data_IF_749577680575
#
_entry.id   IF_749577680575
#
_cell.length_a   1.000
_cell.length_b   1.000
_cell.length_c   1.000
_cell.angle_alpha   90.00
_cell.angle_beta   90.00
_cell.angle_gamma   90.00
#
_symmetry.space_group_name_H-M   'P 1'
#
loop_
_entity.id
_entity.type
_entity.pdbx_description
1 polymer ?
#
# COMPACT_ATOMS: atom_id res chain seq x y z
N UNK A 1 -12.10 40.23 15.42
CA UNK A 1 -11.08 38.82 15.60
C UNK A 1 -10.57 38.91 14.16
N UNK A 2 -9.78 39.09 13.83
CA UNK A 2 -8.89 38.50 12.73
C UNK A 2 -8.47 36.85 12.91
N UNK A 3 -8.83 36.18 11.42
CA UNK A 3 -8.40 34.90 11.56
C UNK A 3 -7.36 34.50 11.99
N UNK A 4 -6.88 33.66 12.69
CA UNK A 4 -6.11 33.01 13.38
C UNK A 4 -5.26 32.61 12.45
N UNK A 5 -4.20 33.46 12.22
CA UNK A 5 -2.69 33.19 11.38
C UNK A 5 -2.67 31.26 11.56
N UNK A 6 -3.26 30.58 10.10
CA UNK A 6 -2.48 28.92 9.61
C UNK A 6 -1.15 29.23 9.38
N UNK A 7 -0.28 29.46 10.71
CA UNK A 7 0.98 28.85 10.89
C UNK A 7 1.13 28.45 9.14
N UNK A 8 1.72 28.64 8.68
CA UNK A 8 2.57 27.92 7.21
C UNK A 8 2.87 26.73 7.08
N UNK A 9 1.94 25.61 7.28
CA UNK A 9 2.04 23.93 7.49
C UNK A 9 3.46 23.98 6.59
N UNK A 10 4.51 23.61 6.48
CA UNK A 10 5.11 23.21 5.93
C UNK A 10 4.58 22.10 4.46
N UNK A 11 4.35 22.67 3.48
CA UNK A 11 3.21 21.77 2.46
C UNK A 11 4.40 20.94 2.07
N UNK A 12 3.94 19.30 2.68
CA UNK A 12 4.71 18.08 2.24
C UNK A 12 3.37 17.15 1.94
N UNK A 13 3.41 17.29 0.29
CA UNK A 13 2.42 16.35 -0.37
C UNK A 13 2.96 14.98 -0.16
N UNK A 14 3.69 14.60 0.45
CA UNK A 14 3.99 13.12 0.90
C UNK A 14 3.41 12.83 2.19
N UNK A 15 2.63 13.82 3.09
CA UNK A 15 2.12 13.88 4.29
C UNK A 15 0.83 13.80 4.26
N UNK A 16 -0.47 12.39 4.22
CA UNK A 16 -1.69 12.82 3.81
C UNK A 16 -2.28 14.00 4.86
N UNK A 17 -3.57 15.20 4.05
CA UNK A 17 -4.04 16.13 4.53
C UNK A 17 -3.88 15.65 6.63
N UNK A 18 -4.71 14.90 6.36
CA UNK A 18 -5.37 14.16 7.70
C UNK A 18 -4.36 14.04 8.64
N UNK A 19 -3.17 13.50 7.97
CA UNK A 19 -2.16 13.69 9.38
C UNK A 19 -0.61 14.30 9.99
N UNK A 20 -1.22 15.60 9.20
CA UNK A 20 -0.53 16.76 8.95
C UNK A 20 -0.43 17.33 10.40
N UNK A 21 -1.35 17.71 11.31
CA UNK A 21 -1.27 18.34 12.75
C UNK A 21 -0.65 17.39 13.21
N UNK A 22 0.01 16.12 13.34
CA UNK A 22 0.74 15.13 14.04
C UNK A 22 1.86 15.74 14.19
N UNK A 23 2.32 16.40 13.08
CA UNK A 23 3.84 17.12 12.62
C UNK A 23 3.97 18.42 12.89
N UNK A 24 3.08 18.94 13.78
CA UNK A 24 3.23 20.58 13.76
C UNK A 24 4.70 20.92 14.60
N UNK A 25 4.72 20.30 15.79
CA UNK A 25 6.04 20.12 16.28
C UNK A 25 6.94 20.16 15.50
N UNK A 26 7.21 19.71 14.86
CA UNK A 26 8.66 19.32 13.32
C UNK A 26 8.59 20.35 12.20
N UNK A 27 7.65 21.36 12.03
CA UNK A 27 8.09 21.75 10.97
C UNK A 27 8.94 22.43 10.35
N UNK A 28 9.96 22.72 10.94
CA UNK A 28 11.35 22.96 10.57
C UNK A 28 12.27 21.80 9.90
N UNK A 29 11.88 20.63 9.85
CA UNK A 29 12.58 19.42 9.81
C UNK A 29 11.56 18.59 8.31
N UNK A 30 9.98 18.52 8.58
CA UNK A 30 9.18 18.73 7.37
C UNK A 30 9.77 19.11 6.26
N UNK A 31 10.35 19.82 5.80
CA UNK A 31 11.04 20.82 4.79
C UNK A 31 11.57 20.00 4.19
N UNK A 32 12.68 18.93 4.79
CA UNK A 32 13.60 18.28 4.45
C UNK A 32 12.99 16.62 3.79
N UNK A 33 11.81 16.50 4.70
CA UNK A 33 10.81 15.45 3.93
C UNK A 33 10.39 15.61 2.88
N UNK A 34 10.12 17.03 2.44
CA UNK A 34 9.19 17.56 1.27
C UNK A 34 10.04 17.46 0.34
N UNK A 35 11.78 17.93 0.34
CA UNK A 35 12.68 17.91 -0.67
C UNK A 35 12.99 16.96 -1.14
N UNK A 36 13.25 15.87 0.33
CA UNK A 36 13.65 14.53 -0.27
C UNK A 36 12.37 13.51 -1.74
N UNK A 37 11.66 14.15 -1.02
CA UNK A 37 9.82 13.51 -2.03
C UNK A 37 10.22 14.06 -3.26
N UNK A 38 10.37 15.38 -3.42
CA UNK A 38 10.43 16.01 -4.82
C UNK A 38 11.92 15.59 -5.56
N UNK A 39 12.61 15.42 -4.90
CA UNK A 39 14.23 14.75 -5.33
C UNK A 39 13.96 13.07 -5.68
N UNK A 40 12.86 12.20 -5.20
CA UNK A 40 12.63 10.92 -5.46
C UNK A 40 11.39 10.95 -6.57
N UNK A 41 10.40 12.32 -6.51
CA UNK A 41 9.87 12.11 -7.72
C UNK A 41 10.72 12.56 -8.92
N UNK A 42 11.02 13.15 -8.75
CA UNK A 42 12.09 13.62 -10.30
C UNK A 42 13.02 12.32 -10.61
N UNK A 43 13.53 11.72 -9.73
CA UNK A 43 14.02 10.74 -9.83
C UNK A 43 13.50 9.19 -10.39
N UNK A 44 11.92 9.34 -10.35
CA UNK A 44 10.89 8.60 -10.82
C UNK A 44 10.17 8.94 -12.18
N UNK A 45 10.49 10.09 -12.66
CA UNK A 45 9.68 11.08 -13.84
C UNK A 45 9.96 9.99 -15.66
N UNK A 46 11.24 9.41 -15.65
CA UNK A 46 11.96 8.59 -16.81
C UNK A 46 11.69 7.30 -16.65
N UNK A 47 11.21 6.81 -15.32
CA UNK A 47 11.27 5.62 -14.77
C UNK A 47 9.70 4.83 -15.54
N UNK A 48 9.92 3.93 -16.53
CA UNK A 48 8.47 2.93 -16.91
C UNK A 48 8.33 2.19 -15.81
N UNK A 49 6.56 2.73 -15.71
CA UNK A 49 5.83 1.74 -14.49
C UNK A 49 5.40 0.49 -16.03
N UNK A 50 5.11 0.07 -17.21
CA UNK A 50 4.84 -0.55 -18.04
C UNK A 50 6.05 -1.77 -18.06
N UNK A 51 5.30 -3.04 -17.91
CA UNK A 51 6.69 -4.02 -17.20
C UNK A 51 7.13 -4.35 -16.03
N UNK A 52 7.20 -3.05 -15.46
CA UNK A 52 7.39 -3.35 -13.76
C UNK A 52 7.03 -4.29 -13.22
N UNK A 53 7.74 -5.37 -12.22
CA UNK A 53 7.38 -6.36 -11.86
C UNK A 53 7.21 -6.37 -10.20
N UNK A 54 6.51 -6.92 -9.75
CA UNK A 54 6.91 -6.61 -7.98
C UNK A 54 7.73 -6.01 -7.17
N UNK A 55 8.34 -6.87 -7.73
CA UNK A 55 10.33 -6.33 -6.72
C UNK A 55 11.02 -5.20 -6.92
N UNK A 56 10.53 -4.74 -8.31
CA UNK A 56 11.06 -3.41 -8.83
C UNK A 56 10.33 -2.29 -8.29
N UNK A 57 8.68 -2.44 -7.94
CA UNK A 57 8.16 -1.67 -7.81
C UNK A 57 8.36 -1.21 -6.34
N UNK A 58 8.56 -1.96 -5.53
CA UNK A 58 8.35 -2.00 -4.09
C UNK A 58 9.85 -1.66 -3.50
N UNK A 59 11.32 -1.48 -4.43
CA UNK A 59 12.13 -1.65 -4.42
C UNK A 59 12.23 -0.11 -4.84
N UNK A 60 11.63 0.69 -5.81
CA UNK A 60 10.79 2.21 -5.74
C UNK A 60 10.49 2.48 -4.63
N UNK A 61 9.57 2.02 -4.01
CA UNK A 61 8.86 2.90 -2.92
C UNK A 61 9.96 2.67 -1.64
N UNK A 62 10.43 1.55 -1.22
CA UNK A 62 11.68 1.67 -0.67
C UNK A 62 12.75 2.81 -0.48
N UNK A 63 13.01 2.81 -1.78
CA UNK A 63 13.87 3.46 -1.65
C UNK A 63 13.59 5.15 -1.37
N UNK A 64 11.97 5.69 -1.89
CA UNK A 64 11.60 6.99 -0.84
C UNK A 64 11.88 6.77 0.55
N UNK A 65 11.29 5.27 0.91
CA UNK A 65 11.51 5.30 2.01
C UNK A 65 12.58 5.93 3.09
N UNK A 66 13.68 5.22 2.68
CA UNK A 66 15.15 5.12 3.18
C UNK A 66 15.33 6.91 2.89
N UNK A 67 15.26 7.48 1.25
CA UNK A 67 15.25 9.03 1.43
C UNK A 67 14.61 9.73 2.46
N UNK A 68 13.25 9.64 2.98
CA UNK A 68 13.06 10.36 4.17
C UNK A 68 13.84 9.90 5.17
N UNK A 69 13.88 8.77 5.53
CA UNK A 69 15.16 8.17 6.79
C UNK A 69 16.22 8.87 6.95
N UNK A 70 16.96 9.52 5.79
CA UNK A 70 18.03 9.85 5.08
C UNK A 70 18.08 11.43 5.85
N UNK A 71 16.81 11.90 5.14
CA UNK A 71 16.42 13.69 5.58
C UNK A 71 16.15 13.79 6.61
N UNK A 72 15.68 12.94 7.59
CA UNK A 72 15.12 13.12 8.98
C UNK A 72 16.59 11.98 9.78
N UNK A 73 17.95 12.53 9.16
CA UNK A 73 18.78 11.44 9.82
C UNK A 73 19.06 12.56 11.57
N UNK A 74 18.81 13.54 11.85
CA UNK A 74 19.04 14.22 13.37
C UNK A 74 17.63 13.72 14.35
N UNK A 75 16.92 13.44 13.45
CA UNK A 75 15.18 13.01 14.10
C UNK A 75 15.42 12.01 13.77
N UNK A 76 15.62 10.80 14.47
CA UNK A 76 15.06 9.60 14.20
C UNK A 76 13.30 9.33 14.46
N UNK A 77 13.17 10.34 15.35
CA UNK A 77 11.44 9.92 15.75
C UNK A 77 10.44 10.23 14.84
N UNK A 78 10.59 11.74 14.23
CA UNK A 78 10.46 12.01 13.28
C UNK A 78 10.66 11.22 11.91
N UNK A 79 11.26 10.35 11.76
CA UNK A 79 11.60 9.48 10.71
C UNK A 79 10.79 8.06 10.77
N UNK A 80 10.85 7.60 12.10
CA UNK A 80 9.98 6.84 12.21
C UNK A 80 8.75 7.19 11.87
N UNK A 81 8.15 8.30 12.30
CA UNK A 81 6.44 8.41 12.51
C UNK A 81 6.04 9.43 10.56
N UNK A 82 6.77 9.53 10.38
CA UNK A 82 6.57 9.85 8.52
C UNK A 82 6.45 8.48 7.96
N UNK A 83 7.57 7.56 7.89
CA UNK A 83 7.52 6.41 7.34
C UNK A 83 6.44 5.42 8.28
N UNK A 84 6.07 5.86 9.26
CA UNK A 84 5.08 4.44 9.50
C UNK A 84 3.84 5.37 9.21
N UNK A 85 3.32 6.46 9.25
CA UNK A 85 2.17 7.40 8.22
C UNK A 85 1.83 6.91 6.61
N UNK A 86 3.38 6.95 6.09
CA UNK A 86 3.62 6.48 4.84
C UNK A 86 2.74 5.61 4.24
N UNK A 87 3.48 4.43 5.42
CA UNK A 87 3.29 2.86 5.44
C UNK A 87 2.10 2.40 5.17
N UNK A 88 1.32 3.05 6.77
CA UNK A 88 -0.11 2.89 6.77
C UNK A 88 -1.48 2.93 6.04
N UNK A 89 -0.62 4.25 5.12
CA UNK A 89 -1.79 4.96 4.11
C UNK A 89 -1.67 4.25 2.67
N UNK A 90 -0.33 3.87 2.43
CA UNK A 90 0.31 2.57 1.27
C UNK A 90 -0.71 1.59 1.68
N UNK A 91 -0.61 0.62 2.99
CA UNK A 91 -1.57 0.02 3.27
C UNK A 91 -3.28 -0.77 2.93
N UNK A 92 -3.53 0.56 3.68
CA UNK A 92 -5.20 0.79 3.06
C UNK A 92 -5.27 0.74 1.66
N UNK A 93 -4.69 1.63 1.50
CA UNK A 93 -5.25 1.94 -0.33
C UNK A 93 -4.83 0.50 -0.98
N UNK A 94 -3.52 -0.17 -1.03
CA UNK A 94 -3.48 -1.77 -1.44
C UNK A 94 -4.80 -2.52 -0.90
N UNK A 95 -5.27 -2.23 0.08
CA UNK A 95 -6.51 -3.19 0.55
C UNK A 95 -7.83 -3.00 0.17
N UNK A 96 -7.94 -1.34 0.01
CA UNK A 96 -9.10 -1.14 -0.57
C UNK A 96 -8.91 -1.96 -2.08
N UNK A 97 -7.77 -1.16 -2.82
CA UNK A 97 -8.02 -2.09 -4.40
C UNK A 97 -8.17 -3.67 -4.36
N UNK A 98 -7.49 -4.17 -3.53
CA UNK A 98 -7.34 -5.47 -3.42
C UNK A 98 -8.93 -5.96 -2.91
N UNK A 99 -10.10 -5.52 -2.06
CA UNK A 99 -11.05 -5.42 -1.99
C UNK A 99 -12.28 -5.31 -3.12
N UNK A 100 -11.75 -4.81 -4.20
CA UNK A 100 -12.47 -4.57 -5.19
C UNK A 100 -12.39 -5.46 -6.48
N UNK A 101 -11.24 -6.77 -6.02
CA UNK A 101 -11.17 -7.68 -6.84
C UNK A 101 -11.78 -8.57 -6.65
N UNK A 102 -12.82 -9.38 -7.49
CA UNK A 102 -14.00 -10.26 -7.79
C UNK A 102 -13.51 -11.47 -7.50
N UNK A 103 -14.31 -12.41 -6.27
CA UNK A 103 -13.80 -13.51 -5.89
C UNK A 103 -14.86 -14.56 -6.30
N UNK A 104 -15.10 -14.99 -7.65
CA UNK A 104 -16.06 -15.55 -8.23
C UNK A 104 -15.61 -17.22 -8.60
N UNK A 105 -14.54 -17.31 -8.50
CA UNK A 105 -13.94 -18.44 -8.59
C UNK A 105 -13.34 -18.72 -7.07
N UNK A 106 -13.03 -20.25 -6.45
CA UNK A 106 -11.85 -20.69 -5.56
C UNK A 106 -10.75 -19.92 -5.92
N UNK A 107 -10.04 -19.95 -7.39
CA UNK A 107 -8.67 -19.65 -7.73
C UNK A 107 -8.83 -18.17 -7.19
N UNK A 108 -9.86 -17.21 -7.70
CA UNK A 108 -9.74 -16.03 -7.50
C UNK A 108 -9.86 -15.53 -6.18
N UNK A 109 -10.48 -16.24 -5.34
CA UNK A 109 -10.89 -16.23 -3.67
C UNK A 109 -9.12 -16.37 -2.85
N UNK A 110 -8.79 -17.34 -3.55
CA UNK A 110 -7.08 -17.60 -3.36
C UNK A 110 -6.20 -16.63 -2.96
N UNK A 111 -6.02 -16.12 -4.72
CA UNK A 111 -5.15 -15.05 -4.75
C UNK A 111 -5.93 -13.65 -4.27
N UNK A 112 -6.99 -13.11 -4.27
CA UNK A 112 -7.76 -12.35 -3.03
C UNK A 112 -7.50 -12.48 -1.42
N UNK A 113 -7.34 -13.74 -0.79
CA UNK A 113 -7.03 -14.02 0.49
C UNK A 113 -5.47 -13.65 0.44
N UNK A 114 -4.74 -14.26 -0.66
CA UNK A 114 -2.98 -14.07 -0.50
C UNK A 114 -2.74 -12.54 -0.67
N UNK A 115 -3.53 -11.51 -1.54
CA UNK A 115 -3.04 -10.60 -1.66
C UNK A 115 -3.82 -9.66 -0.19
N UNK A 116 -4.45 -9.97 0.03
CA UNK A 116 -4.92 -9.70 1.55
C UNK A 116 -4.27 -9.70 2.66
N UNK A 117 -3.49 -11.08 2.56
CA UNK A 117 -2.52 -10.99 4.14
C UNK A 117 -1.31 -10.38 3.27
N UNK A 118 -0.72 -10.44 2.04
CA UNK A 118 0.63 -10.17 1.94
C UNK A 118 0.70 -8.50 2.16
N UNK A 119 -0.66 -7.38 1.49
CA UNK A 119 -0.53 -6.38 1.93
C UNK A 119 -0.37 -5.88 3.01
N UNK A 120 -1.19 -6.76 3.93
CA UNK A 120 -1.25 -6.41 5.18
C UNK A 120 -0.44 -6.22 5.99
N UNK A 121 0.52 -7.44 5.93
CA UNK A 121 1.59 -7.69 6.47
C UNK A 121 2.85 -6.77 5.81
N UNK A 122 2.81 -6.51 4.84
CA UNK A 122 3.99 -5.89 4.03
C UNK A 122 4.31 -4.64 4.50
N UNK A 123 5.76 -4.61 4.19
CA UNK A 123 6.74 -3.84 5.12
C UNK A 123 6.93 -2.83 4.40
N UNK A 124 7.09 -1.54 4.04
CA UNK A 124 7.84 -0.65 2.90
C UNK A 124 9.10 -0.48 3.08
N UNK A 125 9.60 -0.69 4.17
CA UNK A 125 10.94 0.05 4.52
C UNK A 125 11.93 -1.44 4.61
N UNK A 126 12.04 -2.24 4.27
CA UNK A 126 12.83 -3.83 4.26
C UNK A 126 12.82 -4.25 2.76
N UNK A 127 14.13 -5.41 2.84
CA UNK A 127 14.13 -6.70 1.60
C UNK A 127 12.77 -7.09 1.84
N UNK A 128 12.28 -7.23 0.58
CA UNK A 128 11.06 -7.73 -0.23
C UNK A 128 11.43 -8.78 -1.18
N UNK A 129 11.40 -9.97 -0.78
CA UNK A 129 11.62 -11.50 -1.80
C UNK A 129 10.16 -11.85 -2.51
N UNK A 130 10.00 -10.97 -4.05
CA UNK A 130 8.19 -11.01 -3.53
C UNK A 130 7.58 -12.48 -4.15
N UNK A 131 8.52 -13.26 -4.49
CA UNK A 131 7.99 -14.93 -4.59
C UNK A 131 7.88 -15.65 -3.36
N UNK A 132 8.72 -15.56 -2.46
CA UNK A 132 8.89 -16.18 -1.28
C UNK A 132 7.91 -15.90 -0.19
N UNK A 133 8.24 -14.28 -0.49
CA UNK A 133 6.87 -13.06 0.56
C UNK A 133 5.60 -13.92 0.40
N UNK A 134 5.16 -13.78 -0.74
CA UNK A 134 4.11 -14.18 -1.53
C UNK A 134 3.68 -15.93 -1.00
N UNK A 135 4.69 -16.40 -1.72
CA UNK A 135 3.88 -18.05 -1.46
C UNK A 135 4.09 -18.28 0.17
N UNK A 136 4.95 -17.59 0.70
CA UNK A 136 4.52 -17.59 1.87
C UNK A 136 3.26 -17.30 2.95
N UNK A 137 2.38 -16.45 2.15
CA UNK A 137 1.00 -16.38 2.64
C UNK A 137 0.64 -16.66 2.28
N UNK A 138 0.09 -17.37 0.75
CA UNK A 138 -0.36 -18.56 0.24
C UNK A 138 -1.43 -19.30 1.06
N UNK A 139 -2.95 -18.98 1.24
CA UNK A 139 -3.69 -20.00 2.30
C UNK A 139 -3.77 -21.47 1.66
N UNK A 140 -3.77 -22.58 2.88
CA UNK A 140 -3.91 -24.04 2.15
C UNK A 140 -4.78 -24.51 2.09
N UNK A 141 -6.40 -23.53 2.00
CA UNK A 141 -7.99 -23.60 1.71
C UNK A 141 -8.54 -22.46 1.54
N UNK A 142 -9.54 -22.64 0.79
CA UNK A 142 -10.00 -21.18 1.07
C UNK A 142 -11.85 -22.09 0.64
N UNK A 143 -12.62 -20.87 0.59
CA UNK A 143 -14.11 -20.83 0.64
C UNK A 143 -14.68 -19.37 0.20
N UNK A 144 -15.33 -19.96 -1.02
CA UNK A 144 -16.34 -18.64 -1.63
C UNK A 144 -17.08 -18.01 -0.92
N UNK A 145 -16.95 -16.44 -0.36
CA UNK A 145 -17.84 -15.91 0.18
C UNK A 145 -19.29 -16.62 0.14
N UNK A 146 -20.74 -16.75 0.28
CA UNK A 146 -21.89 -16.86 -0.09
C UNK A 146 -22.24 -14.96 -0.31
N UNK A 147 -22.34 -14.86 -1.93
CA UNK A 147 -22.93 -13.43 -1.99
C UNK A 147 -24.05 -13.34 -1.11
N UNK A 148 -23.82 -11.89 -0.24
CA UNK A 148 -24.91 -11.69 0.84
C UNK A 148 -26.05 -10.87 0.32
N UNK A 149 -26.59 -11.05 -0.89
CA UNK A 149 -27.55 -10.75 -1.43
C UNK A 149 -29.28 -11.05 -1.95
N UNK A 150 -28.88 -12.36 -1.16
CA UNK A 150 -30.59 -12.71 -1.24
C UNK A 150 -31.01 -13.13 0.51
N UNK A 151 -32.22 -12.68 0.83
CA UNK A 151 -33.34 -13.51 2.00
C UNK A 151 -32.72 -13.70 2.80
N UNK A 152 -33.26 -12.97 3.84
CA UNK A 152 -33.43 -13.53 5.64
C UNK A 152 -33.57 -14.89 6.11
N UNK A 153 -34.51 -15.49 4.72
CA UNK A 153 -35.32 -16.76 5.07
C UNK A 153 -34.80 -17.90 4.85
N UNK A 154 -33.62 -18.58 5.05
CA UNK A 154 -32.91 -19.89 4.66
C UNK A 154 -31.91 -19.83 5.34
N UNK A 155 -31.79 -19.89 6.67
CA UNK A 155 -30.59 -20.38 7.65
C UNK A 155 -30.40 -22.12 7.17
N UNK A 156 -30.53 -22.87 6.31
CA UNK A 156 -30.28 -24.23 6.08
C UNK A 156 -28.48 -24.47 5.46
N UNK A 157 -27.91 -24.68 6.53
CA UNK A 157 -26.52 -25.52 6.40
C UNK A 157 -25.84 -26.22 5.10
N UNK A 158 -25.38 -25.28 4.78
CA UNK A 158 -24.18 -24.64 3.52
C UNK A 158 -23.01 -24.77 4.50
N UNK A 159 -22.35 -26.43 4.49
CA UNK A 159 -20.76 -26.05 4.85
C UNK A 159 -20.16 -25.48 3.71
N UNK A 160 -19.56 -24.09 3.70
CA UNK A 160 -18.80 -23.73 2.69
C UNK A 160 -17.54 -24.65 2.36
N UNK A 161 -17.50 -25.45 1.13
CA UNK A 161 -16.88 -26.49 1.38
C UNK A 161 -15.30 -26.04 0.71
N UNK A 162 -14.38 -25.81 1.89
CA UNK A 162 -13.16 -25.70 1.75
C UNK A 162 -12.67 -26.49 0.23
N UNK A 163 -12.19 -26.12 -0.42
CA UNK A 163 -11.01 -26.70 -1.60
C UNK A 163 -9.67 -26.06 -1.32
N UNK A 164 -8.70 -27.11 -1.87
CA UNK A 164 -7.28 -27.18 -1.73
C UNK A 164 -7.28 -26.12 -2.61
N UNK A 165 -6.08 -25.25 -2.53
CA UNK A 165 -5.58 -24.23 -3.10
C UNK A 165 -4.46 -24.88 -4.41
N UNK A 166 -3.92 -24.53 -5.32
CA UNK A 166 -3.05 -24.79 -6.48
C UNK A 166 -2.21 -23.82 -5.96
N UNK A 167 -1.12 -24.04 -5.17
CA UNK A 167 -0.21 -22.99 -4.74
C UNK A 167 0.76 -22.45 -5.75
N UNK A 168 1.25 -22.68 -6.94
CA UNK A 168 2.19 -22.22 -8.13
C UNK A 168 1.34 -21.84 -8.95
N UNK A 169 -0.03 -21.72 -9.31
CA UNK A 169 -0.93 -21.43 -10.20
C UNK A 169 -1.32 -19.71 -9.20
N UNK A 170 -1.74 -19.91 -7.87
CA UNK A 170 -2.24 -19.00 -6.78
C UNK A 170 -0.78 -17.63 -7.00
N UNK A 171 0.20 -18.58 -7.19
CA UNK A 171 1.78 -17.73 -6.89
C UNK A 171 1.89 -16.72 -7.64
N UNK A 172 1.96 -16.94 -9.07
CA UNK A 172 1.75 -16.97 -10.42
C UNK A 172 0.51 -15.50 -10.41
N UNK A 173 -0.42 -15.76 -10.20
CA UNK A 173 -1.50 -14.96 -10.40
C UNK A 173 -1.63 -13.70 -9.34
N UNK A 174 -1.20 -14.27 -8.21
CA UNK A 174 -1.27 -12.81 -7.17
C UNK A 174 0.22 -12.69 -7.83
N UNK A 175 1.15 -12.28 -8.06
CA UNK A 175 2.27 -11.65 -8.55
C UNK A 175 1.52 -10.93 -9.37
N UNK A 176 1.60 -11.31 -10.09
CA UNK A 176 0.86 -10.24 -11.65
C UNK A 176 -0.38 -9.08 -10.99
N UNK A 177 -1.36 -10.07 -10.12
CA UNK A 177 -1.97 -8.76 -9.57
C UNK A 177 -1.77 -7.91 -8.28
N UNK A 178 -0.42 -8.32 -7.98
CA UNK A 178 -0.05 -7.64 -6.69
C UNK A 178 0.85 -6.45 -7.85
N UNK A 179 1.56 -6.88 -8.64
CA UNK A 179 2.15 -5.67 -9.74
C UNK A 179 0.86 -4.81 -10.11
N UNK A 180 -0.50 -5.08 -10.44
CA UNK A 180 -0.93 -4.38 -10.61
C UNK A 180 -1.72 -3.41 -9.71
N UNK A 181 -1.48 -3.91 -8.53
CA UNK A 181 -2.07 -2.80 -7.08
C UNK A 181 -0.59 -1.54 -7.19
N UNK A 182 0.50 -2.14 -7.13
CA UNK A 182 1.76 -1.49 -6.69
C UNK A 182 2.20 -0.22 -7.87
N UNK A 183 1.11 -1.01 -9.29
CA UNK A 183 1.73 0.01 -10.41
C UNK A 183 0.47 1.47 -9.70
N UNK A 184 -0.60 0.80 -9.57
CA UNK A 184 -1.75 1.99 -9.32
C UNK A 184 -1.66 2.86 -7.93
N UNK A 185 -0.95 2.35 -7.18
CA UNK A 185 0.10 2.85 -5.75
C UNK A 185 0.90 3.94 -6.20
N UNK A 186 1.97 3.51 -7.14
CA UNK A 186 3.30 4.45 -7.46
C UNK A 186 2.87 5.05 -8.35
N UNK A 187 1.78 4.82 -9.18
CA UNK A 187 1.04 6.49 -10.16
C UNK A 187 0.45 7.10 -9.17
N UNK A 188 0.13 6.63 -7.91
CA UNK A 188 -0.26 7.97 -7.19
C UNK A 188 1.14 8.61 -6.50
N UNK A 189 1.73 8.00 -5.82
CA UNK A 189 2.70 8.41 -5.70
C UNK A 189 3.83 9.40 -6.60
N UNK A 190 3.25 9.11 -7.23
CA UNK A 190 4.31 9.83 -8.35
C UNK A 190 3.51 11.17 -8.71
N UNK A 191 2.25 11.61 -8.48
CA UNK A 191 1.37 12.39 -9.08
C UNK A 191 0.95 13.72 -7.87
N UNK A 192 0.97 14.98 -8.67
CA UNK A 192 1.10 16.08 -8.00
C UNK A 192 0.23 15.81 -6.28
N UNK A 193 -0.70 14.87 -6.36
CA UNK A 193 -1.66 14.59 -5.10
C UNK A 193 -1.86 13.24 -4.80
N UNK A 194 -0.67 12.39 -4.34
CA UNK A 194 -0.68 11.23 -3.74
C UNK A 194 -2.00 10.80 -3.42
N UNK A 195 -2.69 11.38 -2.76
CA UNK A 195 -3.60 11.22 -1.65
C UNK A 195 -5.18 11.51 -2.15
N UNK A 196 -4.99 12.26 -3.21
CA UNK A 196 -6.80 12.39 -4.39
C UNK A 196 -6.84 13.26 -3.26
N UNK A 197 -6.99 14.18 -2.75
CA UNK A 197 -7.59 14.91 -1.75
C UNK A 197 -7.79 16.85 -2.43
N UNK A 198 -7.22 17.06 -3.39
CA UNK A 198 -6.64 18.06 -4.19
C UNK A 198 -7.14 18.30 -5.25
#
# INVERSE_FOLDING_TARGET
>A
MAPNDVSMAVWCTLIPPDELDKFSKYEDDLRSVSAAYEDWLVSMRGKSFVGANVGVLLDRIRILMINIGIACARNRALAEEVQAVISDHLRIRALDIVSEIKADSNEKAAVKETLTIFFRELKFTRDIFPEEDVMGVIPVKVSLEPDSSKGRLGKLIGSSKKVKVDKERTLQEALLESSNVLKKIYMRLVSPDPWGTY
#
